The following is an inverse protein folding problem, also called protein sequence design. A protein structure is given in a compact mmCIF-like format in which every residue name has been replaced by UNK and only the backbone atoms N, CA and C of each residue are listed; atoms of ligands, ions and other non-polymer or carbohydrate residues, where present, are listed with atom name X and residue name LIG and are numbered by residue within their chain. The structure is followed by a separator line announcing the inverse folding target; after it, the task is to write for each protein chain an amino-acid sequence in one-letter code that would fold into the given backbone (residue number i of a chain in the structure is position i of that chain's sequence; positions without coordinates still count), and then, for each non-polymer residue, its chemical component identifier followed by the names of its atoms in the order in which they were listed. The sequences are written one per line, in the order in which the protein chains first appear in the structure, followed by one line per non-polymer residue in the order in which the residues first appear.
data_IF_286288708138
#
_entry.id   IF_286288708138
#
_cell.length_a   1.000
_cell.length_b   1.000
_cell.length_c   1.000
_cell.angle_alpha   90.00
_cell.angle_beta   90.00
_cell.angle_gamma   90.00
#
_symmetry.space_group_name_H-M   'P 1'
#
loop_
_entity.id
_entity.type
_entity.pdbx_description
1 polymer ?
#
# COMPACT_ATOMS: atom_id res chain seq x y z
N UNK A 1 4.94 -12.11 1.54
CA UNK A 1 4.81 -11.89 0.23
C UNK A 1 5.82 -10.66 -0.52
N UNK A 2 6.61 -10.64 -0.07
CA UNK A 2 8.11 -9.67 -1.09
C UNK A 2 8.75 -10.46 -1.89
N UNK A 3 8.96 -11.71 -1.84
CA UNK A 3 9.25 -12.70 -3.16
C UNK A 3 8.38 -12.43 -4.39
N UNK A 4 6.76 -12.47 -4.30
CA UNK A 4 6.03 -12.18 -5.09
C UNK A 4 6.19 -10.42 -5.59
N UNK A 5 6.42 -9.90 -5.09
CA UNK A 5 6.41 -7.83 -4.94
C UNK A 5 7.80 -7.90 -5.98
N UNK A 6 8.98 -8.90 -6.00
CA UNK A 6 9.99 -8.30 -6.81
C UNK A 6 10.20 -9.03 -8.16
N UNK A 7 8.85 -10.32 -8.13
CA UNK A 7 8.82 -10.72 -9.40
C UNK A 7 7.26 -9.56 -10.10
N UNK A 8 6.51 -8.75 -9.31
CA UNK A 8 5.88 -7.99 -9.85
C UNK A 8 6.74 -6.87 -10.40
N UNK A 9 7.63 -6.60 -9.72
CA UNK A 9 8.32 -5.17 -10.57
C UNK A 9 9.27 -5.76 -11.49
N UNK A 10 9.75 -7.01 -11.46
CA UNK A 10 10.52 -7.41 -13.01
C UNK A 10 9.50 -7.38 -14.18
N UNK A 11 8.51 -7.88 -13.85
CA UNK A 11 7.22 -8.72 -14.59
C UNK A 11 6.86 -7.29 -15.24
N UNK A 12 6.49 -5.75 -14.31
CA UNK A 12 6.52 -4.72 -14.92
C UNK A 12 7.26 -4.17 -15.96
N UNK A 13 8.52 -4.00 -15.31
CA UNK A 13 9.66 -3.69 -15.86
C UNK A 13 9.62 -3.84 -17.47
N UNK A 14 9.94 -5.12 -18.07
CA UNK A 14 9.47 -6.19 -18.66
C UNK A 14 8.21 -5.38 -19.92
N UNK A 15 6.98 -5.61 -19.37
CA UNK A 15 5.85 -5.33 -19.80
C UNK A 15 5.80 -3.56 -20.67
N UNK A 16 6.57 -3.28 -19.85
CA UNK A 16 6.44 -1.47 -19.89
C UNK A 16 7.35 -1.47 -21.02
N UNK A 17 8.52 -1.62 -21.11
CA UNK A 17 9.39 -2.15 -22.11
C UNK A 17 9.22 -2.88 -23.56
N UNK A 18 7.88 -3.77 -23.52
CA UNK A 18 7.26 -4.15 -24.76
C UNK A 18 6.48 -3.47 -25.04
N UNK A 19 5.72 -2.64 -24.53
CA UNK A 19 4.56 -1.79 -24.57
C UNK A 19 4.86 -0.13 -25.37
N UNK A 20 5.50 -0.40 -26.50
CA UNK A 20 6.31 0.93 -27.13
C UNK A 20 5.10 1.45 -27.90
N UNK A 21 4.85 3.40 -27.21
CA UNK A 21 4.04 3.70 -27.78
C UNK A 21 2.73 3.98 -26.75
N UNK A 22 2.92 3.09 -25.47
CA UNK A 22 1.50 3.61 -24.25
C UNK A 22 1.75 3.93 -23.47
N UNK A 23 0.87 4.66 -22.79
CA UNK A 23 1.39 5.22 -21.77
C UNK A 23 2.01 4.53 -20.32
N UNK A 24 2.87 4.61 -19.51
CA UNK A 24 3.21 4.05 -17.94
C UNK A 24 1.78 3.65 -17.36
N UNK A 25 1.70 2.62 -17.05
CA UNK A 25 0.63 2.12 -15.49
C UNK A 25 1.73 2.49 -13.91
N UNK A 26 0.92 3.17 -12.97
CA UNK A 26 1.83 3.04 -12.05
C UNK A 26 1.69 1.42 -11.10
N UNK A 27 2.49 1.05 -10.49
CA UNK A 27 2.05 -0.01 -10.20
C UNK A 27 3.05 0.46 -8.21
N UNK A 28 1.28 -0.17 -7.19
CA UNK A 28 1.98 -0.06 -6.24
C UNK A 28 2.42 -1.53 -5.30
N UNK A 29 3.33 -1.62 -4.53
CA UNK A 29 3.59 -2.60 -3.59
C UNK A 29 2.64 -2.62 -2.62
N UNK A 30 2.45 -3.76 -2.17
CA UNK A 30 1.58 -3.75 -0.97
C UNK A 30 2.18 -4.50 0.29
N UNK A 31 2.25 -3.25 1.18
CA UNK A 31 2.65 -3.78 2.76
C UNK A 31 1.40 -4.65 3.26
N UNK A 32 2.21 -5.80 3.85
CA UNK A 32 1.29 -6.86 4.86
C UNK A 32 1.79 -6.70 5.95
N UNK A 33 1.28 -7.64 7.30
CA UNK A 33 1.76 -7.95 8.02
C UNK A 33 0.81 -7.77 9.27
N UNK A 34 -0.79 -8.30 9.18
CA UNK A 34 -1.69 -8.13 10.04
C UNK A 34 -1.92 -6.95 10.76
N UNK A 35 -1.89 -7.27 11.93
CA UNK A 35 -2.04 -6.18 13.00
C UNK A 35 -0.93 -6.04 14.04
N UNK A 36 0.40 -6.62 12.78
CA UNK A 36 1.59 -6.28 13.87
C UNK A 36 2.48 -5.20 13.55
N UNK A 37 2.88 -4.32 14.38
CA UNK A 37 3.97 -2.89 14.14
C UNK A 37 4.80 -3.60 13.56
N UNK A 38 5.93 -4.88 13.95
CA UNK A 38 7.06 -5.18 13.45
C UNK A 38 7.49 -5.97 12.46
N UNK A 39 6.08 -6.71 12.10
CA UNK A 39 6.00 -6.94 10.65
C UNK A 39 5.56 -5.96 9.67
N UNK A 40 4.81 -5.19 9.92
CA UNK A 40 3.88 -4.33 9.34
C UNK A 40 5.86 -3.19 8.94
N UNK A 41 6.54 -2.41 9.63
CA UNK A 41 7.62 -1.47 9.71
C UNK A 41 8.93 -2.43 8.41
N UNK A 42 9.10 -3.95 9.11
CA UNK A 42 9.66 -4.70 8.14
C UNK A 42 9.42 -4.48 6.94
N UNK A 43 7.72 -5.32 6.44
CA UNK A 43 7.43 -4.94 5.46
C UNK A 43 7.69 -3.70 4.54
N UNK A 44 7.30 -2.79 5.15
CA UNK A 44 7.54 -0.99 4.98
C UNK A 44 8.97 -0.77 4.13
N UNK A 45 10.07 -1.47 5.21
CA UNK A 45 11.25 -1.95 4.53
C UNK A 45 11.54 -2.51 3.03
N UNK A 46 11.00 -3.45 2.72
CA UNK A 46 11.24 -4.30 2.07
C UNK A 46 10.56 -3.93 0.70
N UNK A 47 9.55 -3.13 1.16
CA UNK A 47 8.23 -2.17 -0.41
C UNK A 47 9.14 -1.40 -1.14
N UNK A 48 9.69 -0.43 0.20
CA UNK A 48 10.46 0.84 -0.12
C UNK A 48 12.17 0.31 -0.95
N UNK A 49 12.49 -0.70 -0.80
CA UNK A 49 13.48 -1.02 -1.43
C UNK A 49 13.23 -1.36 -2.82
N UNK A 50 11.96 -1.51 -3.38
CA UNK A 50 11.56 -1.85 -4.64
C UNK A 50 11.10 -0.60 -5.39
N UNK A 51 11.20 -0.54 -6.89
CA UNK A 51 10.46 0.21 -7.61
C UNK A 51 8.80 0.05 -8.10
N UNK A 52 8.49 0.67 -6.96
CA UNK A 52 7.16 1.18 -6.76
C UNK A 52 6.48 2.61 -7.01
N UNK A 53 5.98 2.92 -7.87
CA UNK A 53 5.17 4.15 -7.73
C UNK A 53 4.39 4.78 -6.54
N UNK A 54 4.06 4.00 -5.52
CA UNK A 54 3.01 3.81 -4.96
C UNK A 54 3.00 2.68 -3.70
N UNK A 55 2.24 2.63 -2.54
CA UNK A 55 2.21 1.90 -1.52
C UNK A 55 1.03 1.39 -1.08
N UNK A 56 0.44 0.32 -1.45
CA UNK A 56 -0.66 -0.33 -0.61
C UNK A 56 -0.73 -0.70 0.47
N UNK A 57 -1.88 -0.70 1.58
CA UNK A 57 -1.69 -1.32 3.12
C UNK A 57 -2.74 -2.00 2.66
N UNK A 58 -2.57 -3.32 3.23
CA UNK A 58 -3.44 -4.31 2.77
C UNK A 58 -3.42 -5.77 3.93
N UNK A 59 -4.03 -6.09 3.97
CA UNK A 59 -4.14 -7.42 4.86
C UNK A 59 -4.42 -6.72 6.61
N UNK A 60 -5.09 -5.87 6.97
CA UNK A 60 -5.00 -5.48 8.34
C UNK A 60 -6.70 -6.13 8.25
N UNK A 61 -6.50 -6.84 9.78
CA UNK A 61 -7.58 -7.87 10.19
C UNK A 61 -9.02 -7.39 10.79
N UNK A 62 -8.15 -6.01 11.63
CA UNK A 62 -9.28 -5.09 12.82
C UNK A 62 -9.38 -3.70 12.08
N UNK A 63 -10.93 -3.56 11.86
CA UNK A 63 -10.40 -2.25 11.13
C UNK A 63 -10.29 -1.08 12.29
N UNK A 64 -10.61 -1.05 13.57
CA UNK A 64 -10.29 0.17 14.14
C UNK A 64 -8.30 0.32 14.32
N UNK A 65 -7.58 -0.99 14.30
CA UNK A 65 -6.30 -0.38 14.15
C UNK A 65 -5.52 -0.06 12.74
N UNK A 66 -6.37 0.36 11.58
CA UNK A 66 -6.05 0.70 10.35
C UNK A 66 -5.04 2.40 10.57
N UNK A 67 -5.86 3.22 11.91
CA UNK A 67 -4.82 4.31 11.64
C UNK A 67 -3.35 4.53 12.20
N UNK A 68 -3.32 3.07 13.12
CA UNK A 68 -2.06 2.90 13.91
C UNK A 68 -1.42 2.65 12.70
N UNK A 69 -1.70 1.63 11.85
CA UNK A 69 -1.23 0.80 10.87
C UNK A 69 -0.65 1.96 10.03
N UNK A 70 -1.48 3.05 9.05
CA UNK A 70 -0.98 3.77 8.56
C UNK A 70 -0.14 5.07 9.39
N UNK A 71 0.11 5.36 10.47
CA UNK A 71 0.97 6.06 11.52
C UNK A 71 2.33 5.32 11.28
N UNK A 72 2.12 4.00 11.73
CA UNK A 72 3.43 2.67 11.59
C UNK A 72 4.67 3.59 10.00
N UNK A 73 3.59 2.94 9.12
CA UNK A 73 3.87 3.03 7.94
C UNK A 73 4.43 4.77 7.46
N UNK A 74 3.40 5.91 7.50
CA UNK A 74 4.10 6.66 7.51
C UNK A 74 5.67 7.42 8.25
N UNK A 75 5.21 6.74 9.76
CA UNK A 75 6.94 6.85 10.22
C UNK A 75 8.07 6.08 9.54
N UNK A 76 8.30 4.96 8.92
CA UNK A 76 9.22 4.24 8.33
C UNK A 76 9.26 4.89 6.79
N UNK A 77 8.73 6.55 6.51
CA UNK A 77 9.12 7.05 5.41
C UNK A 77 9.46 6.41 4.00
N UNK A 78 8.37 5.19 3.48
CA UNK A 78 8.13 4.88 2.48
C UNK A 78 8.65 5.76 1.10
N UNK A 79 9.40 6.80 1.37
CA UNK A 79 9.36 7.24 -0.18
C UNK A 79 8.31 8.53 -0.57
N UNK A 80 7.82 9.43 0.38
CA UNK A 80 7.02 10.62 -0.15
C UNK A 80 5.77 9.82 -1.51
N UNK A 81 5.93 8.45 -1.20
CA UNK A 81 4.97 7.90 -2.24
C UNK A 81 3.52 7.72 -1.40
N UNK A 82 2.21 7.75 -2.76
CA UNK A 82 1.01 7.71 -2.48
C UNK A 82 0.54 6.53 -1.55
N UNK A 83 0.04 6.32 -0.79
CA UNK A 83 -0.38 5.26 0.42
C UNK A 83 -1.66 5.06 0.01
N UNK A 84 -2.30 4.04 -0.80
CA UNK A 84 -3.60 3.47 -1.09
C UNK A 84 -4.10 2.67 -0.05
N UNK A 85 -5.06 2.80 1.09
CA UNK A 85 -5.87 1.90 1.99
C UNK A 85 -6.97 1.02 1.51
N UNK A 86 -6.41 -0.47 1.11
CA UNK A 86 -7.35 -1.07 0.90
C UNK A 86 -8.14 -1.74 1.52
N UNK A 87 -9.62 -1.67 0.58
CA UNK A 87 -10.76 -2.58 1.06
C UNK A 87 -11.87 -2.18 2.18
N UNK A 88 -11.02 -1.63 3.41
CA UNK A 88 -11.50 -0.82 4.76
C UNK A 88 -11.49 0.42 4.80
N UNK A 89 -12.76 0.89 4.49
CA UNK A 89 -13.21 2.16 4.92
C UNK A 89 -14.77 2.22 5.45
N UNK A 90 -15.01 1.94 6.38
CA UNK A 90 -16.21 2.70 6.89
C UNK A 90 -16.12 4.26 7.21
N UNK A 91 -17.03 4.87 7.22
CA UNK A 91 -16.91 6.41 6.96
C UNK A 91 -16.27 6.89 8.05
N UNK A 92 -16.17 6.53 9.44
CA UNK A 92 -15.15 6.82 10.77
C UNK A 92 -13.22 6.73 9.98
N UNK A 93 -13.09 5.31 9.51
CA UNK A 93 -12.07 4.32 9.30
C UNK A 93 -11.40 5.43 8.18
N UNK A 94 -11.76 6.24 7.43
CA UNK A 94 -11.72 7.28 6.43
C UNK A 94 -10.63 8.35 7.22
N UNK A 95 -11.69 8.58 7.97
CA UNK A 95 -10.66 9.74 8.63
C UNK A 95 -9.53 9.63 9.52
N UNK A 96 -10.03 8.70 10.30
CA UNK A 96 -8.26 7.54 11.00
C UNK A 96 -7.24 7.19 10.04
N UNK A 97 -7.66 7.51 8.80
CA UNK A 97 -6.48 6.63 8.06
C UNK A 97 -5.74 7.98 7.53
N UNK A 98 -6.93 9.06 7.21
CA UNK A 98 -6.10 10.54 6.60
C UNK A 98 -5.41 11.39 7.67
N UNK A 99 -5.79 11.46 8.78
CA UNK A 99 -5.25 11.83 10.07
C UNK A 99 -3.57 11.28 10.47
N UNK A 100 -4.03 9.97 9.72
CA UNK A 100 -2.60 9.16 10.25
C UNK A 100 -1.65 9.06 8.62
N UNK A 101 -1.97 9.87 7.21
CA UNK A 101 -1.44 9.65 6.57
C UNK A 101 -1.83 8.41 5.31
N UNK A 102 -2.70 8.43 5.39
CA UNK A 102 -3.58 7.40 3.96
C UNK A 102 -3.98 8.71 2.75
N UNK A 103 -3.60 8.29 1.65
CA UNK A 103 -3.84 9.31 0.66
C UNK A 103 -5.11 8.67 -0.32
N UNK A 104 -5.50 7.59 -0.51
CA UNK A 104 -6.12 7.30 -1.29
C UNK A 104 -7.07 6.06 -0.59
N UNK A 105 -8.55 5.77 -1.00
CA UNK A 105 -9.40 4.76 -0.16
C UNK A 105 -10.43 3.85 -0.95
N UNK A 106 -10.55 2.31 -1.08
CA UNK A 106 -11.47 1.78 -1.65
C UNK A 106 -12.19 0.92 -0.52
N UNK A 107 -13.99 1.30 -0.78
CA UNK A 107 -14.53 0.52 0.17
C UNK A 107 -15.64 0.36 -0.46
N UNK A 108 -16.38 -0.99 -0.39
CA UNK A 108 -17.67 -1.85 -1.15
C UNK A 108 -18.86 -0.64 -0.61
N UNK A 109 -18.77 -0.72 1.02
CA UNK A 109 -20.22 0.12 1.63
C UNK A 109 -20.41 1.18 0.81
N UNK A 110 -20.41 2.39 0.15
CA UNK A 110 -21.52 2.79 -0.18
C UNK A 110 -22.31 2.61 -1.35
N UNK A 111 -22.00 1.09 -2.20
CA UNK A 111 -22.48 0.22 -3.14
C UNK A 111 -23.51 -0.99 -2.62
N UNK A 112 -23.31 -1.35 -1.35
CA UNK A 112 -23.43 -2.53 -0.97
C UNK A 112 -24.95 -2.41 -0.28
#
# INVERSE_FOLDING_TARGET
TFRWAKRCVAAHRRLTAERLGKPSQALCGVVQGANYEALRRHAARQIASLDFDGVGIGGASEQHILGKICAWLCDERPELRPRHVLGIAAGADIFAGVENGGDTFDCVAPAR
#
